data_IF_359820513549
#
_entry.id   IF_359820513549
#
_cell.length_a   1.000
_cell.length_b   1.000
_cell.length_c   1.000
_cell.angle_alpha   90.00
_cell.angle_beta   90.00
_cell.angle_gamma   90.00
#
_symmetry.space_group_name_H-M   'P 1'
#
loop_
_entity.id
_entity.type
_entity.pdbx_description
1 polymer ?
#
# COMPACT_ATOMS: atom_id res chain seq x y z
N UNK A 1 2.61 21.01 0.46
CA UNK A 1 3.34 20.03 -0.52
C UNK A 1 2.55 18.47 -0.18
N UNK A 2 2.14 17.88 -1.74
CA UNK A 2 1.58 16.39 -1.38
C UNK A 2 3.03 15.75 -1.26
N UNK A 3 2.40 14.85 0.01
CA UNK A 3 3.10 13.46 0.55
C UNK A 3 2.74 12.40 -0.17
N UNK A 4 2.99 11.92 -0.75
CA UNK A 4 2.95 10.04 -1.33
C UNK A 4 3.62 9.03 -0.71
N UNK A 5 2.48 8.41 0.33
CA UNK A 5 3.25 7.04 0.42
C UNK A 5 2.10 5.74 0.21
N UNK A 6 2.58 4.32 -0.05
CA UNK A 6 2.37 3.40 -0.32
C UNK A 6 1.77 2.37 1.54
N UNK A 7 0.49 2.00 1.19
CA UNK A 7 0.20 0.88 2.20
C UNK A 7 -0.26 -0.50 0.92
N UNK A 8 0.69 -1.29 1.76
CA UNK A 8 0.51 -2.84 1.58
C UNK A 8 0.14 -3.36 2.22
N UNK A 9 -0.85 -4.32 2.15
CA UNK A 9 -1.68 -5.11 2.91
C UNK A 9 -2.16 -6.46 2.36
N UNK A 10 -1.84 -7.80 3.47
CA UNK A 10 -2.38 -9.05 2.85
C UNK A 10 -2.85 -9.89 4.25
N UNK A 11 -3.14 -10.76 4.68
CA UNK A 11 -3.82 -11.79 5.05
C UNK A 11 -3.05 -11.53 6.88
N UNK A 12 -2.01 -11.68 6.60
CA UNK A 12 -1.11 -11.50 7.93
C UNK A 12 -0.66 -10.35 7.80
N UNK A 13 -0.12 -9.48 7.12
CA UNK A 13 0.52 -8.68 7.15
C UNK A 13 0.17 -7.21 6.79
N UNK A 14 0.40 -6.40 7.35
CA UNK A 14 0.23 -4.99 7.21
C UNK A 14 1.22 -4.10 7.51
N UNK A 15 1.70 -2.95 6.04
CA UNK A 15 2.94 -2.38 5.98
C UNK A 15 2.69 -1.43 5.32
N UNK A 16 3.49 -0.01 5.45
CA UNK A 16 3.87 1.42 5.28
C UNK A 16 5.44 1.54 4.21
N UNK A 17 4.83 1.35 3.17
CA UNK A 17 6.61 1.59 2.34
C UNK A 17 6.17 3.47 1.41
N UNK A 18 7.31 3.67 1.37
CA UNK A 18 7.76 5.06 0.93
C UNK A 18 7.58 5.28 -0.67
N UNK A 19 7.77 4.05 -1.72
CA UNK A 19 7.76 3.83 -2.74
C UNK A 19 7.19 2.86 -3.21
N UNK A 20 6.36 2.85 -4.26
CA UNK A 20 5.63 1.84 -4.72
C UNK A 20 6.36 0.42 -5.20
N UNK A 21 7.79 0.36 -5.56
CA UNK A 21 8.41 -0.67 -5.72
C UNK A 21 8.78 -1.54 -4.63
N UNK A 22 8.94 -0.57 -3.35
CA UNK A 22 9.14 -1.00 -1.77
C UNK A 22 7.99 -2.08 -1.63
N UNK A 23 6.74 -0.83 -1.74
CA UNK A 23 5.53 -2.06 -1.86
C UNK A 23 5.74 -3.48 -2.20
N UNK A 24 5.68 -3.29 -3.50
CA UNK A 24 5.60 -4.43 -4.27
C UNK A 24 6.32 -5.31 -4.11
N UNK A 25 7.69 -5.43 -3.87
CA UNK A 25 8.49 -6.05 -3.09
C UNK A 25 8.14 -7.12 -1.86
N UNK A 26 7.53 -6.28 -0.71
CA UNK A 26 6.96 -6.59 0.31
C UNK A 26 5.89 -7.64 -0.19
N UNK A 27 5.08 -7.09 -1.06
CA UNK A 27 3.87 -7.79 -1.13
C UNK A 27 4.37 -9.22 -1.93
N UNK A 28 5.34 -9.38 -2.75
CA UNK A 28 5.91 -10.62 -3.58
C UNK A 28 6.66 -11.76 -2.48
N UNK A 29 7.33 -10.87 -1.28
CA UNK A 29 8.05 -11.70 -0.24
C UNK A 29 6.68 -12.67 0.43
N UNK A 30 5.39 -11.43 1.34
CA UNK A 30 4.15 -12.23 1.46
C UNK A 30 3.39 -13.17 0.79
N UNK A 31 3.82 -12.93 -0.70
CA UNK A 31 2.89 -13.76 -1.75
C UNK A 31 3.59 -15.55 -1.54
N UNK A 32 5.27 -15.09 -1.36
CA UNK A 32 6.22 -16.37 -1.23
C UNK A 32 5.92 -16.97 -0.12
N UNK A 33 5.27 -16.52 1.25
CA UNK A 33 5.20 -17.08 2.44
C UNK A 33 3.94 -17.26 2.49
N UNK A 34 3.06 -17.01 1.30
CA UNK A 34 1.66 -18.25 1.37
C UNK A 34 0.32 -17.04 1.56
N UNK A 35 0.75 -16.03 1.99
CA UNK A 35 -0.60 -14.71 1.66
C UNK A 35 -1.40 -14.85 0.56
N UNK A 36 -2.65 -14.56 1.04
CA UNK A 36 -3.52 -14.50 -0.16
C UNK A 36 -3.96 -12.92 -0.44
N UNK A 37 -4.96 -12.31 -1.20
CA UNK A 37 -5.44 -10.87 -0.61
C UNK A 37 -5.18 -9.91 -0.72
N UNK A 38 -3.65 -9.96 -1.24
CA UNK A 38 -2.20 -8.60 -1.23
C UNK A 38 -2.77 -7.59 -2.00
N UNK A 39 -2.82 -6.08 -1.20
CA UNK A 39 -3.33 -4.91 -1.91
C UNK A 39 -2.33 -3.94 -1.54
N UNK A 40 -2.17 -3.19 -2.75
CA UNK A 40 -1.19 -1.75 -2.10
C UNK A 40 -1.92 -1.02 -2.16
N UNK A 41 -2.43 0.05 -1.37
CA UNK A 41 -3.12 1.51 -1.75
C UNK A 41 -1.82 2.54 -1.87
N UNK A 42 -2.09 3.46 -2.43
CA UNK A 42 -1.81 4.84 -2.75
C UNK A 42 -2.21 5.71 -2.00
N UNK A 43 -1.50 6.19 -1.07
CA UNK A 43 -1.91 7.17 -0.07
C UNK A 43 -1.58 8.68 -0.57
N UNK A 44 -2.24 10.00 -0.67
CA UNK A 44 -1.85 10.77 -0.98
C UNK A 44 -2.61 11.71 0.14
N UNK A 45 -1.22 12.88 0.58
CA UNK A 45 -1.95 13.79 1.60
C UNK A 45 -1.49 14.81 1.28
N UNK A 46 -2.23 16.05 1.02
CA UNK A 46 -2.14 17.12 0.67
C UNK A 46 -1.96 18.58 1.72
N UNK A 47 -0.56 18.78 2.62
CA UNK A 47 -0.93 19.75 3.50
C UNK A 47 -1.31 20.92 3.16
N UNK A 48 -2.34 21.13 2.24
CA UNK A 48 -2.82 22.61 2.06
C UNK A 48 -4.09 22.82 2.74
N UNK A 49 -4.73 21.73 3.34
CA UNK A 49 -5.93 21.84 4.08
C UNK A 49 -5.79 21.66 5.43
N UNK A 50 -6.08 22.18 6.54
CA UNK A 50 -6.22 21.72 8.20
C UNK A 50 -6.75 20.38 8.16
N UNK A 51 -7.33 19.96 7.12
CA UNK A 51 -7.83 18.45 7.02
C UNK A 51 -6.81 17.66 6.56
N UNK A 52 -6.76 16.90 6.93
CA UNK A 52 -5.51 15.71 6.32
C UNK A 52 -6.54 14.75 5.56
N UNK A 53 -6.85 15.12 4.08
CA UNK A 53 -7.66 14.23 3.46
C UNK A 53 -6.76 12.94 2.71
N UNK A 54 -6.73 12.40 3.09
CA UNK A 54 -5.93 10.45 3.28
C UNK A 54 -6.62 10.17 2.01
N UNK A 55 -6.24 10.54 0.41
CA UNK A 55 -7.07 9.92 -0.37
C UNK A 55 -6.34 8.22 -0.75
N UNK A 56 -6.92 7.40 -0.14
CA UNK A 56 -6.47 6.04 -0.48
C UNK A 56 -6.94 5.65 -1.67
N UNK A 57 -6.29 5.38 -2.45
CA UNK A 57 -6.15 4.51 -4.05
C UNK A 57 -5.57 3.20 -3.91
N UNK A 58 -6.16 2.06 -4.34
CA UNK A 58 -5.74 0.64 -4.87
C UNK A 58 -5.20 0.93 -6.16
N UNK A 59 -4.22 0.70 -6.03
CA UNK A 59 -3.01 0.59 -7.00
C UNK A 59 -2.86 -0.96 -7.59
N UNK A 60 -2.78 -1.78 -6.75
CA UNK A 60 -2.46 -3.00 -6.73
C UNK A 60 -3.18 -3.88 -6.06
N UNK A 61 -3.84 -5.21 -6.47
CA UNK A 61 -4.49 -6.65 -6.24
C UNK A 61 -3.95 -7.38 -6.67
N UNK A 62 -3.86 -8.56 -5.49
CA UNK A 62 -3.29 -9.91 -6.18
C UNK A 62 -4.30 -10.75 -5.37
N UNK A 63 -4.86 -11.47 -6.23
CA UNK A 63 -6.24 -12.34 -5.35
C UNK A 63 -5.13 -13.90 -5.86
N UNK A 64 -4.73 -14.67 -4.71
CA UNK A 64 -4.47 -15.85 -4.74
C UNK A 64 -5.42 -17.01 -5.42
N UNK A 65 -4.88 -18.07 -5.67
CA UNK A 65 -5.11 -19.05 -6.78
C UNK A 65 -6.75 -19.58 -6.43
#
# INVERSE_FOLDING_TARGET
>A
MTHICFHATADHHDQFADTFEEAKKMTNEWFEEGDSHIQIFKLSADEVTDYIDLDEELVYTEKGK
#
